data_IF_084660460519
#
_entry.id   IF_084660460519
#
_cell.length_a   1.000
_cell.length_b   1.000
_cell.length_c   1.000
_cell.angle_alpha   90.00
_cell.angle_beta   90.00
_cell.angle_gamma   90.00
#
_symmetry.space_group_name_H-M   'P 1'
#
loop_
_entity.id
_entity.type
_entity.pdbx_description
1 polymer ?
#
# COMPACT_ATOMS: atom_id res chain seq x y z
N UNK A 1 -5.41 -4.14 11.20
CA UNK A 1 -5.69 -2.61 11.34
C UNK A 1 -7.03 -2.88 12.08
N UNK A 2 -7.40 -2.02 12.69
CA UNK A 2 -8.94 -1.40 13.25
C UNK A 2 -9.89 -0.13 12.82
N UNK A 3 -10.41 -0.11 12.22
CA UNK A 3 -11.40 1.17 11.84
C UNK A 3 -12.28 1.57 12.77
N UNK A 4 -12.49 2.46 13.38
CA UNK A 4 -13.31 2.67 14.25
C UNK A 4 -14.34 4.23 14.09
N UNK A 5 -15.79 3.62 13.77
CA UNK A 5 -16.44 4.86 13.80
C UNK A 5 -16.66 5.59 15.08
N UNK A 6 -15.77 6.80 15.60
CA UNK A 6 -16.01 7.65 16.63
C UNK A 6 -17.19 8.95 16.20
N UNK A 7 -17.62 9.43 15.20
CA UNK A 7 -18.54 10.35 15.12
C UNK A 7 -19.17 9.96 14.50
N UNK A 8 -20.93 9.92 14.68
CA UNK A 8 -22.18 9.07 14.46
C UNK A 8 -23.27 10.13 13.71
N UNK A 9 -22.31 11.59 13.10
CA UNK A 9 -23.45 12.49 12.81
C UNK A 9 -23.88 12.47 11.43
N UNK A 10 -22.91 11.91 10.90
CA UNK A 10 -22.85 11.47 9.40
C UNK A 10 -23.14 10.44 8.75
N UNK A 11 -24.03 9.62 7.93
CA UNK A 11 -24.06 8.30 7.52
C UNK A 11 -23.72 7.99 6.46
N UNK A 12 -23.81 9.07 5.67
CA UNK A 12 -22.91 9.27 4.05
C UNK A 12 -21.63 9.62 4.32
N UNK A 13 -21.20 10.16 4.77
CA UNK A 13 -19.61 10.39 4.85
C UNK A 13 -19.15 8.75 5.50
N UNK A 14 -19.66 8.17 6.62
CA UNK A 14 -19.13 6.63 7.02
C UNK A 14 -19.42 5.97 5.69
N UNK A 15 -20.60 5.56 4.72
CA UNK A 15 -20.28 5.04 3.60
C UNK A 15 -19.28 4.93 2.53
N UNK A 16 -19.06 6.51 2.64
CA UNK A 16 -17.80 7.05 1.60
C UNK A 16 -16.55 6.63 2.20
N UNK A 17 -16.29 6.90 3.47
CA UNK A 17 -14.91 5.81 4.04
C UNK A 17 -15.12 4.62 3.65
N UNK A 18 -15.90 3.91 3.99
CA UNK A 18 -15.63 2.25 3.34
C UNK A 18 -15.64 2.10 1.82
N UNK A 19 -16.46 2.82 1.05
CA UNK A 19 -16.16 2.65 -0.41
C UNK A 19 -15.24 2.82 -0.81
N UNK A 20 -14.42 4.02 -0.05
CA UNK A 20 -12.91 3.98 -0.64
C UNK A 20 -11.96 3.20 -0.49
N UNK A 21 -11.97 2.93 0.64
CA UNK A 21 -11.56 1.46 1.24
C UNK A 21 -11.80 0.24 0.39
N UNK A 22 -12.73 -0.01 -0.06
CA UNK A 22 -13.20 -1.09 -0.81
C UNK A 22 -12.82 -2.00 -0.19
N UNK A 23 -13.57 -3.48 -0.74
CA UNK A 23 -13.55 -4.71 -0.39
C UNK A 23 -11.93 -5.17 0.05
N UNK A 24 -11.29 -4.99 1.15
CA UNK A 24 -10.27 -5.33 1.91
C UNK A 24 -9.87 -6.64 1.98
N UNK A 25 -9.33 -7.64 1.95
CA UNK A 25 -8.90 -8.82 2.28
C UNK A 25 -8.94 -9.15 4.04
N UNK A 26 -9.04 -9.73 4.66
CA UNK A 26 -9.51 -9.72 6.13
C UNK A 26 -10.35 -8.88 6.75
N UNK A 27 -11.48 -8.66 6.02
CA UNK A 27 -12.41 -7.87 6.38
C UNK A 27 -13.68 -8.35 7.53
N UNK A 28 -13.45 -7.88 8.81
CA UNK A 28 -14.78 -8.81 9.95
C UNK A 28 -15.74 -7.56 10.34
N UNK A 29 -17.03 -7.84 9.51
CA UNK A 29 -17.89 -6.89 10.11
C UNK A 29 -18.44 -7.61 10.93
N UNK A 30 -18.76 -6.92 11.75
CA UNK A 30 -20.35 -7.03 12.83
C UNK A 30 -21.11 -8.07 12.48
N UNK A 31 -21.48 -9.31 12.09
CA UNK A 31 -22.17 -10.10 11.97
C UNK A 31 -23.59 -10.20 12.56
N UNK A 32 -24.98 -10.23 12.00
CA UNK A 32 -26.06 -10.60 12.34
C UNK A 32 -25.82 -11.92 12.98
N UNK A 33 -26.61 -12.79 14.33
CA UNK A 33 -26.20 -14.39 13.85
C UNK A 33 -26.85 -15.42 13.37
N UNK A 34 -26.26 -16.32 12.94
CA UNK A 34 -27.10 -17.24 11.90
C UNK A 34 -26.09 -17.86 10.45
N UNK A 35 -25.31 -16.68 9.88
CA UNK A 35 -24.60 -16.83 8.20
C UNK A 35 -22.97 -17.28 8.40
N UNK A 36 -22.94 -18.30 8.44
CA UNK A 36 -21.70 -19.06 8.07
C UNK A 36 -21.07 -18.77 6.67
N UNK A 37 -20.23 -18.18 6.07
CA UNK A 37 -19.50 -18.44 4.82
C UNK A 37 -18.30 -18.73 5.26
N UNK A 38 -17.85 -19.60 4.08
CA UNK A 38 -16.64 -21.06 3.70
C UNK A 38 -15.86 -20.11 3.82
N UNK A 39 -15.13 -18.96 4.85
CA UNK A 39 -14.03 -18.54 4.59
C UNK A 39 -12.78 -19.29 3.63
N UNK A 40 -12.75 -18.00 2.63
CA UNK A 40 -12.12 -18.47 1.55
C UNK A 40 -10.63 -17.85 2.17
N UNK A 41 -9.92 -19.42 2.44
CA UNK A 41 -8.98 -18.99 3.24
C UNK A 41 -7.58 -18.05 2.30
N UNK A 42 -7.72 -16.72 2.59
CA UNK A 42 -6.76 -16.04 2.16
C UNK A 42 -4.69 -16.30 1.96
N UNK A 43 -4.84 -16.07 1.10
CA UNK A 43 -3.41 -16.86 1.19
C UNK A 43 -2.09 -15.98 2.14
N UNK A 44 -2.47 -14.71 2.65
CA UNK A 44 -1.90 -14.10 3.80
C UNK A 44 -3.08 -13.50 4.74
N UNK A 45 -2.84 -13.98 6.65
CA UNK A 45 -3.55 -13.84 6.61
C UNK A 45 -3.59 -12.49 7.53
N UNK A 46 -5.05 -11.91 7.01
CA UNK A 46 -5.17 -10.43 7.89
C UNK A 46 -6.20 -9.92 8.50
N UNK A 47 -6.42 -9.25 9.40
CA UNK A 47 -7.46 -8.74 10.12
C UNK A 47 -7.71 -7.26 9.95
N UNK A 48 -8.75 -6.84 9.18
CA UNK A 48 -9.41 -6.11 9.30
C UNK A 48 -11.01 -5.77 10.27
N UNK A 49 -10.85 -5.05 11.00
CA UNK A 49 -11.50 -4.74 12.58
C UNK A 49 -12.82 -3.52 11.90
N UNK A 50 -13.98 -3.77 11.52
CA UNK A 50 -14.93 -2.51 11.08
C UNK A 50 -15.50 -2.40 12.64
N UNK A 51 -15.17 -1.19 12.96
CA UNK A 51 -16.31 -0.87 14.60
C UNK A 51 -17.39 0.60 14.01
N UNK A 52 -18.89 -0.11 14.10
CA UNK A 52 -19.58 0.85 13.87
C UNK A 52 -20.92 0.50 15.26
N UNK A 53 -20.07 1.29 16.45
CA UNK A 53 -20.96 1.01 17.69
C UNK A 53 -20.70 2.12 18.22
N UNK A 54 -21.78 2.70 18.62
CA UNK A 54 -22.04 4.20 19.37
C UNK A 54 -21.40 4.05 20.83
N UNK A 55 -21.07 3.29 21.66
CA UNK A 55 -20.27 3.17 22.63
C UNK A 55 -18.90 3.94 22.60
N UNK A 56 -18.35 4.26 21.29
CA UNK A 56 -17.20 4.85 20.98
C UNK A 56 -17.37 6.03 20.39
N UNK A 57 -18.69 6.77 20.84
CA UNK A 57 -19.25 7.92 20.14
C UNK A 57 -18.32 9.00 21.24
N UNK A 58 -17.57 9.57 20.32
CA UNK A 58 -16.89 11.11 20.79
C UNK A 58 -15.19 10.33 21.52
N UNK A 59 -14.90 9.32 21.71
CA UNK A 59 -13.45 8.74 21.93
C UNK A 59 -12.54 9.36 21.41
N UNK A 60 -11.27 10.08 22.09
CA UNK A 60 -10.30 10.20 21.20
C UNK A 60 -9.13 9.22 21.21
N UNK A 61 -8.14 9.16 20.53
CA UNK A 61 -7.22 8.56 20.34
C UNK A 61 -6.49 7.50 21.59
N UNK A 62 -6.11 8.50 22.45
CA UNK A 62 -5.66 7.59 23.77
C UNK A 62 -6.49 6.94 24.63
N UNK A 63 -7.92 7.36 24.31
CA UNK A 63 -8.90 6.14 25.09
C UNK A 63 -9.29 5.31 24.70
N UNK A 64 -8.81 5.16 23.43
CA UNK A 64 -9.06 3.92 22.45
C UNK A 64 -7.67 3.34 22.57
N UNK A 65 -6.23 4.01 22.85
CA UNK A 65 -4.89 3.32 23.05
C UNK A 65 -4.95 2.57 24.72
N UNK A 66 -5.50 3.46 25.51
CA UNK A 66 -5.54 2.81 26.53
C UNK A 66 -6.82 1.43 26.88
N UNK A 67 -7.70 1.76 26.10
CA UNK A 67 -8.62 0.28 25.88
C UNK A 67 -8.18 -0.51 25.54
N UNK A 68 -6.90 -0.63 24.84
CA UNK A 68 -6.48 -1.61 23.94
C UNK A 68 -5.64 -2.84 24.53
N UNK A 69 -4.44 -1.01 24.99
CA UNK A 69 -3.58 -1.92 26.55
C UNK A 69 -4.53 -2.77 27.44
N UNK A 70 -5.72 -3.16 27.71
CA UNK A 70 -6.18 -3.89 28.45
C UNK A 70 -5.90 -5.36 28.02
N UNK A 71 -5.04 -5.77 28.99
CA UNK A 71 -3.89 -7.19 28.86
C UNK A 71 -4.75 -8.37 28.07
N UNK A 72 -4.64 -8.97 26.74
CA UNK A 72 -4.43 -9.93 26.38
C UNK A 72 -5.68 -10.03 25.34
N UNK A 73 -5.77 -8.80 24.47
CA UNK A 73 -6.55 -8.42 23.62
C UNK A 73 -5.32 -8.59 22.26
N UNK A 74 -6.03 -8.83 20.98
CA UNK A 74 -5.38 -8.67 19.93
C UNK A 74 -4.94 -7.26 19.59
N UNK A 75 -3.24 -6.98 19.92
CA UNK A 75 -3.27 -5.27 19.01
C UNK A 75 -3.11 -5.41 17.82
N UNK A 76 -4.22 -4.30 17.16
CA UNK A 76 -3.40 -3.67 15.75
C UNK A 76 -2.57 -2.92 15.39
N UNK A 77 -1.58 -3.13 14.27
CA UNK A 77 -0.60 -2.32 14.36
C UNK A 77 -1.04 -0.98 13.73
N UNK A 78 -2.22 -0.97 13.05
CA UNK A 78 -2.85 0.50 12.72
C UNK A 78 -4.38 0.90 13.38
N UNK A 79 -4.05 1.70 13.90
CA UNK A 79 -5.47 2.40 14.54
C UNK A 79 -6.58 3.19 13.54
N UNK A 80 -7.58 3.47 13.15
CA UNK A 80 -8.06 4.78 12.49
C UNK A 80 -9.39 4.70 13.02
N UNK A 81 -9.61 5.96 12.54
CA UNK A 81 -10.84 6.94 13.47
C UNK A 81 -11.37 7.68 12.51
N UNK A 82 -12.56 7.20 12.58
CA UNK A 82 -13.81 7.88 11.52
C UNK A 82 -14.30 9.15 12.51
N UNK A 83 -13.60 10.61 12.71
CA UNK A 83 -13.81 11.46 13.66
C UNK A 83 -14.87 12.77 12.91
N UNK A 84 -14.90 13.72 13.88
CA UNK A 84 -15.23 14.85 12.81
C UNK A 84 -14.58 15.33 12.02
N UNK A 85 -13.43 15.22 11.71
CA UNK A 85 -12.31 15.50 10.99
C UNK A 85 -12.70 15.08 9.59
N UNK A 86 -12.99 13.54 9.59
CA UNK A 86 -13.41 12.94 8.85
C UNK A 86 -14.89 13.62 8.08
N UNK A 87 -15.96 14.10 8.85
CA UNK A 87 -17.15 14.73 8.27
C UNK A 87 -17.17 16.04 7.74
N UNK A 88 -15.58 16.91 8.19
CA UNK A 88 -15.42 18.29 8.10
C UNK A 88 -15.19 18.04 6.57
N UNK A 89 -14.34 17.42 6.20
CA UNK A 89 -14.17 17.38 4.92
C UNK A 89 -14.07 16.13 3.77
N UNK A 90 -14.99 16.44 2.83
CA UNK A 90 -15.76 15.63 2.06
C UNK A 90 -15.17 15.10 1.06
N UNK A 91 -13.63 16.01 0.56
CA UNK A 91 -13.13 15.43 -0.37
C UNK A 91 -12.41 14.60 0.06
N UNK A 92 -11.35 14.86 0.83
CA UNK A 92 -10.31 13.69 1.26
C UNK A 92 -10.58 12.59 2.04
N UNK A 93 -12.11 13.42 2.80
CA UNK A 93 -12.44 12.30 3.87
C UNK A 93 -11.15 11.64 5.23
N UNK A 94 -10.27 12.16 5.76
CA UNK A 94 -8.94 12.04 6.88
C UNK A 94 -9.74 11.15 7.35
N UNK A 95 -8.86 10.71 8.16
CA UNK A 95 -9.14 9.39 9.48
C UNK A 95 -8.23 9.73 9.87
N UNK A 96 -8.02 9.65 11.32
CA UNK A 96 -6.95 10.05 12.43
C UNK A 96 -6.54 9.01 12.50
N UNK A 97 -5.21 8.52 12.35
CA UNK A 97 -4.63 7.24 12.57
C UNK A 97 -3.75 7.25 13.92
N UNK A 98 -2.67 5.87 14.61
CA UNK A 98 -2.28 5.97 14.87
C UNK A 98 -1.79 4.78 15.11
N UNK A 99 -0.15 4.76 16.01
CA UNK A 99 -0.07 2.99 16.19
C UNK A 99 -0.34 2.38 18.13
N UNK A 100 -1.06 2.05 18.59
CA UNK A 100 -0.87 1.25 19.48
C UNK A 100 -0.78 2.56 20.71
N UNK A 101 0.20 2.72 21.13
CA UNK A 101 0.41 3.45 22.80
C UNK A 101 1.83 4.47 22.34
N UNK A 102 2.62 3.44 21.76
CA UNK A 102 4.15 4.30 21.11
C UNK A 102 3.45 4.61 19.77
N UNK A 103 3.97 5.76 19.66
CA UNK A 103 3.81 6.82 18.37
C UNK A 103 2.39 7.56 18.32
N UNK A 104 3.21 8.94 17.41
CA UNK A 104 2.52 9.94 16.99
C UNK A 104 1.06 9.43 16.28
N UNK A 105 0.24 10.32 16.72
CA UNK A 105 -1.38 10.37 15.47
C UNK A 105 -0.92 11.19 14.69
N UNK A 106 -1.67 10.88 13.75
CA UNK A 106 -1.81 11.30 12.26
C UNK A 106 -2.64 11.37 11.41
N UNK A 107 -3.32 11.91 10.18
CA UNK A 107 -3.86 12.33 9.28
C UNK A 107 -3.52 11.46 8.01
N UNK A 108 -4.44 10.06 7.81
CA UNK A 108 -4.60 9.58 6.54
C UNK A 108 -5.43 9.58 5.92
N UNK A 109 -5.45 9.47 3.93
CA UNK A 109 -6.81 9.55 3.18
C UNK A 109 -7.42 8.19 3.62
N UNK A 110 -8.78 7.44 3.40
CA UNK A 110 -9.44 6.23 3.49
C UNK A 110 -8.56 5.25 2.63
N UNK A 111 -8.01 5.69 0.98
CA UNK A 111 -7.23 5.12 0.04
C UNK A 111 -6.10 4.61 0.62
N UNK A 112 -5.02 5.48 1.01
CA UNK A 112 -3.86 5.70 1.47
C UNK A 112 -3.94 4.30 2.31
N UNK A 113 -4.88 4.83 3.32
CA UNK A 113 -5.27 3.33 4.57
C UNK A 113 -5.33 1.50 3.89
N UNK A 114 -6.19 1.86 2.88
CA UNK A 114 -6.45 0.91 2.00
C UNK A 114 -5.26 0.25 1.54
N UNK A 115 -4.35 0.80 0.91
CA UNK A 115 -2.77 0.57 0.02
C UNK A 115 -2.20 0.32 1.21
N UNK A 116 -2.21 0.46 2.37
CA UNK A 116 -1.37 0.50 3.65
C UNK A 116 -1.68 -1.01 4.22
N UNK A 117 -3.02 -1.43 4.24
CA UNK A 117 -3.41 -2.72 4.71
C UNK A 117 -2.91 -3.67 3.79
N UNK A 118 -3.34 -3.20 2.53
CA UNK A 118 -2.21 -4.35 1.64
C UNK A 118 -1.20 -5.29 1.95
N UNK A 119 -0.05 -4.49 2.72
CA UNK A 119 1.44 -4.69 2.91
C UNK A 119 1.83 -4.43 4.21
N UNK A 120 0.37 -4.04 5.74
CA UNK A 120 1.21 -4.79 6.98
C UNK A 120 1.35 -5.72 7.05
N UNK A 121 1.43 -6.84 6.59
CA UNK A 121 1.91 -7.98 6.89
C UNK A 121 3.64 -7.84 6.40
N UNK A 122 3.61 -7.05 5.25
CA UNK A 122 5.25 -7.02 5.29
C UNK A 122 6.18 -6.17 6.36
N UNK A 123 7.54 -6.51 6.52
CA UNK A 123 8.41 -5.91 7.46
C UNK A 123 8.60 -4.73 7.42
N UNK A 124 9.31 -3.45 8.15
CA UNK A 124 9.87 -2.45 8.06
C UNK A 124 8.70 -1.37 8.01
N UNK A 125 7.13 -2.24 8.14
CA UNK A 125 5.92 -1.05 8.10
C UNK A 125 6.23 0.54 9.33
N UNK A 126 6.96 -0.12 10.19
CA UNK A 126 6.69 1.19 10.89
C UNK A 126 7.66 1.94 10.71
N UNK A 127 8.71 2.14 9.60
CA UNK A 127 9.58 3.17 8.94
C UNK A 127 8.47 4.03 8.18
N UNK A 128 7.99 3.18 7.56
CA UNK A 128 6.35 3.42 6.83
C UNK A 128 5.60 4.73 7.39
N UNK A 129 4.89 3.91 8.63
CA UNK A 129 4.48 4.71 9.40
C UNK A 129 4.93 6.13 10.33
N UNK A 130 6.50 6.00 10.65
CA UNK A 130 6.99 6.75 11.51
C UNK A 130 7.05 8.47 10.58
N UNK A 131 7.00 7.60 9.01
CA UNK A 131 7.18 8.86 8.34
C UNK A 131 5.87 9.61 7.82
N UNK A 132 4.91 8.70 7.79
CA UNK A 132 3.39 9.13 7.93
C UNK A 132 3.01 10.13 8.92
N UNK A 133 3.53 9.75 10.25
CA UNK A 133 3.54 10.66 11.20
C UNK A 133 4.49 12.57 11.34
N UNK A 134 5.32 12.25 10.14
CA UNK A 134 6.36 13.37 10.14
C UNK A 134 5.34 14.08 8.83
N UNK A 135 4.94 13.47 8.52
CA UNK A 135 4.27 13.98 6.85
C UNK A 135 3.13 15.22 7.34
N UNK A 136 2.34 14.04 8.21
CA UNK A 136 0.28 14.54 8.56
C UNK A 136 0.08 14.60 9.58
N UNK A 137 1.50 14.89 10.69
CA UNK A 137 1.12 15.03 12.03
C UNK A 137 -0.52 15.39 12.61
N UNK A 138 -1.15 14.76 13.43
CA UNK A 138 -2.89 15.60 13.63
C UNK A 138 -2.80 16.67 14.51
N UNK A 139 -2.04 16.98 15.18
CA UNK A 139 -2.13 18.33 16.18
C UNK A 139 -0.24 18.78 16.04
N UNK A 140 0.03 19.70 17.04
CA UNK A 140 1.28 20.37 17.05
C UNK A 140 2.11 19.56 17.47
N UNK A 141 3.39 19.40 17.37
CA UNK A 141 4.24 18.37 17.89
C UNK A 141 4.12 19.81 19.48
N UNK A 142 4.43 18.60 20.43
CA UNK A 142 4.22 19.68 22.06
C UNK A 142 5.84 19.88 22.28
N UNK A 143 7.12 19.97 21.20
CA UNK A 143 8.12 20.24 21.38
C UNK A 143 8.62 21.27 20.20
N UNK A 144 7.65 21.96 19.76
CA UNK A 144 7.57 22.92 18.78
C UNK A 144 6.65 24.29 19.05
N UNK A 145 7.26 24.95 19.91
CA UNK A 145 6.86 26.19 20.63
C UNK A 145 6.72 27.37 19.23
N UNK A 146 4.97 27.52 19.60
CA UNK A 146 4.30 28.16 18.87
C UNK A 146 4.98 29.91 18.65
N UNK A 147 5.10 29.51 17.12
CA UNK A 147 5.90 31.14 16.42
C UNK A 147 5.40 30.92 14.97
N UNK A 148 4.45 31.47 14.32
CA UNK A 148 3.71 32.94 13.85
C UNK A 148 3.90 32.46 12.50
N UNK A 149 3.36 31.09 12.30
CA UNK A 149 2.36 30.92 10.61
C UNK A 149 1.41 30.49 10.73
N UNK A 150 0.08 31.59 10.29
CA UNK A 150 -1.28 30.74 9.71
C UNK A 150 -1.23 29.00 9.60
N UNK A 151 -1.80 28.61 10.77
CA UNK A 151 -2.77 27.61 10.99
C UNK A 151 -3.61 26.69 9.85
N UNK A 152 -2.29 26.09 8.88
CA UNK A 152 -2.46 24.91 8.41
C UNK A 152 -2.20 24.00 8.54
N UNK A 153 -2.78 22.63 8.98
CA UNK A 153 -2.20 21.42 9.52
C UNK A 153 -1.84 20.66 7.80
N UNK A 154 -0.87 19.88 7.53
CA UNK A 154 -0.46 19.56 6.34
C UNK A 154 -1.28 18.41 5.90
N UNK A 155 -1.28 18.48 4.68
CA UNK A 155 -2.70 17.50 3.80
C UNK A 155 -2.24 16.11 4.41
N UNK A 156 -3.27 15.40 4.65
CA UNK A 156 -3.85 13.99 4.90
C UNK A 156 -2.62 13.25 4.45
N UNK A 157 -2.16 12.19 4.36
CA UNK A 157 -0.69 10.95 3.50
C UNK A 157 -2.20 10.55 2.49
N UNK A 158 -1.55 10.39 1.98
CA UNK A 158 -2.43 9.79 0.74
C UNK A 158 -3.44 11.01 -0.47
N UNK A 159 -3.15 12.23 0.13
CA UNK A 159 -4.26 13.21 -0.64
C UNK A 159 -3.96 13.20 -2.21
N UNK A 160 -2.77 12.90 -2.97
CA UNK A 160 -2.76 12.71 -4.05
C UNK A 160 -3.72 11.41 -4.83
N UNK A 161 -4.03 10.18 -4.07
CA UNK A 161 -4.83 9.29 -4.63
C UNK A 161 -6.34 9.47 -4.48
N UNK A 162 -6.57 10.41 -3.55
CA UNK A 162 -8.36 10.62 -3.67
C UNK A 162 -8.58 11.44 -4.85
N UNK A 163 -7.71 12.32 -5.36
CA UNK A 163 -7.83 12.86 -6.90
C UNK A 163 -7.45 11.82 -8.03
N UNK A 164 -7.02 10.74 -8.21
CA UNK A 164 -6.71 9.94 -9.33
C UNK A 164 -8.39 9.92 -9.80
N UNK A 165 -7.62 9.35 -11.27
CA UNK A 165 -9.09 9.02 -11.55
C UNK A 165 -8.33 8.00 -13.41
N UNK A 166 -8.75 6.67 -12.78
CA UNK A 166 -9.87 5.65 -11.96
C UNK A 166 -9.35 6.10 -10.55
N UNK A 167 -9.34 6.48 -9.64
CA UNK A 167 -8.55 6.04 -8.12
C UNK A 167 -8.24 4.38 -7.87
N UNK A 168 -7.21 4.85 -6.78
CA UNK A 168 -7.09 2.92 -6.62
C UNK A 168 -8.45 2.35 -5.65
N UNK A 169 -8.81 1.12 -5.84
CA UNK A 169 -9.77 0.91 -5.17
C UNK A 169 -9.35 -1.09 -5.04
N UNK A 170 -9.50 -1.29 -4.22
CA UNK A 170 -9.34 -2.79 -3.76
C UNK A 170 -10.19 -3.52 -4.25
N UNK A 171 -10.44 -4.71 -5.54
CA UNK A 171 -11.35 -5.53 -5.83
C UNK A 171 -10.97 -7.00 -5.50
N UNK A 172 -11.76 -7.68 -5.02
CA UNK A 172 -11.32 -9.04 -4.71
C UNK A 172 -10.69 -9.81 -6.18
N UNK A 173 -10.05 -10.50 -6.77
CA UNK A 173 -9.54 -11.42 -7.60
C UNK A 173 -10.74 -12.20 -8.03
N UNK A 174 -11.17 -12.39 -9.18
CA UNK A 174 -11.86 -13.09 -9.44
C UNK A 174 -12.14 -14.76 -9.53
N UNK A 175 -10.78 -14.96 -9.68
CA UNK A 175 -10.34 -16.35 -9.34
C UNK A 175 -9.29 -16.36 -8.00
N UNK A 176 -8.88 -17.33 -7.30
CA UNK A 176 -7.96 -17.64 -6.48
C UNK A 176 -6.13 -17.23 -7.61
N UNK A 177 -5.58 -15.87 -7.05
CA UNK A 177 -4.57 -16.07 -7.58
C UNK A 177 -3.33 -16.77 -6.78
N UNK A 178 -2.04 -17.01 -7.23
CA UNK A 178 -1.26 -18.07 -6.31
C UNK A 178 -0.52 -16.37 -5.79
N UNK A 179 0.15 -16.99 -4.55
CA UNK A 179 1.22 -16.31 -4.08
C UNK A 179 2.42 -15.59 -4.70
N UNK A 180 2.87 -14.54 -4.59
CA UNK A 180 3.99 -13.97 -4.92
C UNK A 180 5.16 -13.65 -4.36
N UNK A 181 6.53 -14.63 -4.46
CA UNK A 181 7.31 -14.41 -3.13
C UNK A 181 8.26 -13.59 -4.55
N UNK A 182 9.06 -12.38 -3.27
CA UNK A 182 10.39 -11.69 -4.19
C UNK A 182 11.65 -12.30 -3.50
N UNK A 183 12.19 -13.63 -4.27
CA UNK A 183 13.23 -14.42 -3.87
C UNK A 183 14.84 -13.43 -4.52
N UNK A 184 14.81 -12.34 -5.69
CA UNK A 184 15.83 -11.73 -5.65
C UNK A 184 15.65 -10.18 -5.57
N UNK A 185 16.28 -9.40 -6.27
CA UNK A 185 16.35 -7.84 -6.06
C UNK A 185 14.71 -7.36 -6.31
N UNK A 186 14.22 -7.87 -7.34
CA UNK A 186 13.21 -7.25 -8.03
C UNK A 186 12.12 -8.35 -8.23
N UNK A 187 10.90 -7.96 -8.25
CA UNK A 187 9.72 -8.81 -8.72
C UNK A 187 8.96 -7.98 -10.34
N UNK A 188 8.80 -9.01 -11.28
CA UNK A 188 8.21 -8.69 -12.20
C UNK A 188 7.11 -9.73 -12.67
N UNK A 189 5.83 -8.93 -12.93
CA UNK A 189 4.58 -9.61 -13.15
C UNK A 189 4.28 -9.00 -14.37
N UNK A 190 3.86 -10.26 -15.44
CA UNK A 190 2.91 -10.01 -16.61
C UNK A 190 1.53 -9.96 -16.22
N UNK A 191 0.91 -9.05 -16.56
CA UNK A 191 -0.81 -9.14 -16.73
C UNK A 191 -1.21 -8.74 -17.67
N UNK A 192 -0.62 -7.88 -19.14
CA UNK A 192 -1.04 -8.28 -20.42
C UNK A 192 -0.69 -9.59 -21.28
N UNK A 193 -1.22 -10.21 -21.75
CA UNK A 193 -0.72 -11.59 -22.23
C UNK A 193 -1.22 -11.39 -24.19
N UNK A 194 -1.68 -10.04 -24.47
CA UNK A 194 -2.07 -9.63 -25.61
C UNK A 194 -0.71 -9.85 -27.03
N UNK A 195 0.50 -9.68 -26.67
CA UNK A 195 1.47 -9.24 -27.41
C UNK A 195 2.87 -10.40 -27.15
N UNK A 196 2.82 -11.80 -27.27
CA UNK A 196 4.37 -12.41 -26.88
C UNK A 196 5.50 -12.05 -27.45
N UNK A 197 5.57 -11.02 -28.54
CA UNK A 197 6.59 -10.60 -29.31
C UNK A 197 7.14 -9.37 -28.37
N UNK A 198 6.13 -8.36 -27.70
CA UNK A 198 6.36 -7.38 -27.58
C UNK A 198 7.11 -7.70 -25.87
N UNK A 199 6.50 -8.76 -25.39
CA UNK A 199 6.61 -9.31 -24.15
C UNK A 199 7.91 -9.49 -23.69
N UNK A 200 8.64 -10.59 -25.10
CA UNK A 200 10.35 -11.02 -25.69
C UNK A 200 11.10 -9.71 -25.98
N UNK A 201 10.94 -9.13 -25.72
CA UNK A 201 11.55 -7.84 -26.56
C UNK A 201 11.49 -7.14 -24.86
N UNK A 202 10.52 -6.49 -24.50
CA UNK A 202 10.95 -5.81 -23.11
C UNK A 202 11.68 -6.41 -22.16
N UNK A 203 11.76 -7.73 -22.13
CA UNK A 203 11.97 -8.85 -21.22
C UNK A 203 13.55 -8.25 -21.54
N UNK A 204 14.02 -8.94 -22.45
CA UNK A 204 15.25 -8.68 -23.10
C UNK A 204 16.04 -7.34 -22.93
N UNK A 205 15.28 -6.20 -23.09
CA UNK A 205 16.22 -4.43 -22.52
C UNK A 205 15.92 -4.39 -21.29
N UNK A 206 15.35 -5.21 -20.32
CA UNK A 206 15.14 -5.41 -18.86
C UNK A 206 16.54 -6.31 -18.56
N UNK A 207 17.12 -7.20 -18.93
CA UNK A 207 18.09 -8.14 -18.69
C UNK A 207 19.38 -7.55 -19.63
N UNK A 208 19.26 -7.04 -20.51
CA UNK A 208 20.07 -6.43 -21.06
C UNK A 208 20.20 -5.19 -22.08
N UNK A 209 20.36 -4.06 -21.22
CA UNK A 209 19.86 -2.70 -21.63
C UNK A 209 20.68 -2.27 -22.69
N UNK A 210 21.58 -2.80 -23.26
CA UNK A 210 22.63 -2.49 -24.74
C UNK A 210 23.65 -1.64 -24.68
N UNK A 211 24.26 -1.36 -26.11
CA UNK A 211 25.52 -0.57 -25.86
C UNK A 211 25.69 1.00 -25.06
N UNK A 212 26.67 0.89 -23.69
CA UNK A 212 26.41 2.01 -22.78
C UNK A 212 26.89 0.72 -21.92
N UNK A 213 26.13 0.07 -21.56
CA UNK A 213 26.29 -1.24 -20.63
C UNK A 213 27.55 -2.83 -21.12
N UNK A 214 28.53 -1.69 -22.03
CA UNK A 214 29.26 -3.32 -22.59
C UNK A 214 29.82 -4.25 -21.17
N UNK A 215 29.77 -4.23 -20.73
CA UNK A 215 30.53 -5.11 -19.40
C UNK A 215 29.92 -6.47 -19.16
N UNK A 216 30.39 -7.66 -19.49
CA UNK A 216 29.51 -8.85 -18.75
C UNK A 216 28.92 -8.70 -17.61
N UNK A 217 29.50 -7.81 -16.84
CA UNK A 217 28.75 -7.60 -14.89
C UNK A 217 27.33 -7.12 -15.44
N UNK A 218 26.95 -6.59 -16.24
CA UNK A 218 25.67 -6.06 -16.52
C UNK A 218 24.08 -7.06 -17.09
N UNK A 219 24.48 -7.75 -16.76
CA UNK A 219 23.69 -8.67 -16.76
C UNK A 219 22.02 -9.09 -15.88
N UNK A 220 21.21 -8.46 -15.63
CA UNK A 220 20.35 -8.63 -14.53
C UNK A 220 19.14 -9.54 -14.84
N UNK A 221 19.35 -10.43 -15.24
CA UNK A 221 18.53 -11.55 -15.36
C UNK A 221 18.44 -12.13 -14.45
N UNK A 222 19.51 -12.56 -13.20
CA UNK A 222 19.17 -12.60 -11.31
C UNK A 222 18.76 -11.54 -10.49
N UNK A 223 18.42 -10.64 -11.43
CA UNK A 223 18.22 -9.19 -10.41
C UNK A 223 16.51 -9.53 -10.47
N UNK A 224 16.12 -9.87 -11.27
CA UNK A 224 14.55 -9.35 -11.22
C UNK A 224 13.75 -10.81 -11.56
N UNK A 225 13.03 -11.71 -10.85
CA UNK A 225 11.81 -12.26 -10.49
C UNK A 225 10.81 -12.12 -11.54
N UNK A 226 11.02 -12.91 -12.93
CA UNK A 226 9.66 -12.85 -13.77
C UNK A 226 8.95 -13.49 -13.42
N UNK A 227 7.41 -13.03 -13.33
CA UNK A 227 6.45 -13.99 -13.22
C UNK A 227 5.45 -14.06 -14.63
N UNK A 228 5.13 -14.96 -15.30
CA UNK A 228 4.43 -15.43 -16.88
C UNK A 228 3.48 -15.94 -16.63
N UNK A 229 2.51 -15.71 -15.82
CA UNK A 229 1.45 -16.92 -15.35
C UNK A 229 0.23 -16.04 -15.70
N UNK A 230 -0.64 -16.55 -16.66
CA UNK A 230 -2.07 -16.10 -16.91
C UNK A 230 -2.88 -16.03 -15.75
N UNK A 231 -2.65 -17.14 -14.52
CA UNK A 231 -3.74 -16.30 -13.45
C UNK A 231 -3.48 -15.43 -13.49
N UNK A 232 -2.71 -14.66 -13.48
CA UNK A 232 -2.70 -13.07 -13.64
C UNK A 232 -2.43 -11.87 -14.57
N UNK A 233 -3.26 -12.43 -15.51
CA UNK A 233 -4.05 -11.58 -16.29
C UNK A 233 -4.96 -10.98 -16.09
N UNK A 234 -4.63 -9.12 -16.31
CA UNK A 234 -5.84 -8.34 -15.98
C UNK A 234 -5.62 -7.97 -14.47
N UNK A 235 -4.64 -8.12 -13.88
CA UNK A 235 -4.89 -8.15 -12.55
C UNK A 235 -4.35 -7.01 -12.17
N UNK A 236 -5.06 -5.94 -11.35
CA UNK A 236 -4.87 -4.88 -10.46
C UNK A 236 -3.59 -4.30 -10.05
N UNK A 237 -2.99 -3.03 -9.41
CA UNK A 237 -2.00 -3.22 -8.74
C UNK A 237 -2.47 -3.50 -7.66
N UNK A 238 -3.63 -2.90 -6.80
CA UNK A 238 -3.94 -3.75 -5.25
C UNK A 238 -4.09 -4.73 -5.48
N UNK A 239 -4.09 -5.94 -6.35
CA UNK A 239 -4.89 -7.45 -5.91
C UNK A 239 -3.33 -7.64 -5.84
N UNK A 240 -1.72 -6.97 -6.75
CA UNK A 240 -1.14 -7.87 -6.47
C UNK A 240 -0.03 -7.56 -5.21
N UNK A 241 -0.31 -6.08 -4.99
CA UNK A 241 -0.05 -5.57 -3.53
C UNK A 241 -0.26 -6.70 -2.36
N UNK A 242 -1.61 -7.14 -2.42
CA UNK A 242 -2.13 -8.48 -1.62
C UNK A 242 -1.25 -9.60 -1.77
N UNK A 243 -0.86 -10.24 -2.89
CA UNK A 243 -0.55 -11.00 -2.83
C UNK A 243 1.16 -11.43 -2.74
N UNK A 244 1.90 -10.12 -2.57
CA UNK A 244 3.60 -10.07 -2.80
C UNK A 244 3.47 -10.61 -0.62
N UNK A 245 4.75 -11.61 -1.04
CA UNK A 245 5.54 -11.65 0.59
C UNK A 245 6.77 -11.89 0.58
N UNK A 246 7.31 -11.04 1.30
CA UNK A 246 9.00 -11.75 1.68
C UNK A 246 9.25 -13.52 1.38
N UNK A 247 10.44 -13.34 0.78
CA UNK A 247 10.69 -14.65 0.92
C UNK A 247 11.56 -15.19 2.78
N UNK A 248 11.32 -16.30 2.65
CA UNK A 248 11.43 -17.09 3.83
C UNK A 248 12.73 -17.11 4.16
N UNK A 249 13.47 -16.51 3.56
CA UNK A 249 15.59 -16.01 3.66
C UNK A 249 15.46 -15.21 4.59
N UNK A 250 15.16 -14.37 5.49
CA UNK A 250 15.64 -13.65 5.94
C UNK A 250 16.93 -12.31 5.93
N UNK A 251 17.63 -12.93 5.10
CA UNK A 251 18.80 -12.34 4.31
C UNK A 251 19.00 -12.06 3.29
N UNK A 252 18.01 -12.26 2.24
CA UNK A 252 17.48 -11.86 1.12
C UNK A 252 17.38 -10.18 1.08
N UNK A 253 18.42 -9.47 -0.10
CA UNK A 253 18.19 -8.10 -0.43
C UNK A 253 17.08 -7.80 -1.29
N UNK A 254 15.83 -7.32 -1.35
CA UNK A 254 14.83 -6.91 -2.10
C UNK A 254 14.44 -5.37 -2.07
N UNK A 255 13.82 -4.88 -3.45
CA UNK A 255 14.07 -3.37 -3.71
C UNK A 255 12.25 -2.75 -3.21
N UNK A 256 11.74 -3.71 -2.38
CA UNK A 256 10.32 -3.69 -1.72
C UNK A 256 9.64 -2.83 -2.81
N UNK A 257 9.48 -3.63 -3.86
CA UNK A 257 8.37 -2.78 -5.22
C UNK A 257 8.05 -4.24 -5.60
N UNK A 258 6.98 -4.40 -6.85
CA UNK A 258 6.27 -5.14 -7.42
C UNK A 258 6.50 -4.28 -8.83
N UNK A 259 7.19 -4.69 -10.29
CA UNK A 259 7.28 -4.24 -11.38
C UNK A 259 6.04 -4.76 -12.27
N UNK A 260 4.91 -4.28 -12.68
CA UNK A 260 3.82 -4.79 -13.52
C UNK A 260 3.81 -4.64 -14.90
N UNK A 261 4.02 -5.52 -15.63
CA UNK A 261 4.10 -5.39 -17.27
C UNK A 261 2.35 -5.10 -17.83
N UNK A 262 1.84 -4.43 -17.50
CA UNK A 262 0.12 -4.21 -18.11
C UNK A 262 0.33 -3.83 -19.26
N UNK A 263 -0.86 -3.82 -19.65
CA UNK A 263 -1.24 -3.36 -20.87
C UNK A 263 -0.59 -2.06 -21.82
N UNK A 264 -0.96 -1.15 -21.02
CA UNK A 264 0.11 0.02 -20.99
C UNK A 264 1.51 -0.03 -21.41
N UNK A 265 2.80 -0.87 -20.36
CA UNK A 265 3.26 -1.11 -20.92
C UNK A 265 3.21 -2.18 -22.24
N UNK A 266 2.87 -2.92 -22.60
CA UNK A 266 2.68 -3.80 -23.92
C UNK A 266 2.51 -2.46 -25.16
N UNK A 267 1.63 -1.60 -24.97
CA UNK A 267 0.80 -0.37 -26.00
C UNK A 267 1.96 0.76 -26.27
N UNK A 268 2.93 0.75 -24.73
CA UNK A 268 3.83 1.71 -24.98
C UNK A 268 5.30 2.07 -25.66
N UNK A 269 5.73 2.74 -26.75
CA UNK A 269 6.38 2.01 -28.04
C UNK A 269 8.02 2.45 -26.93
N UNK A 270 8.42 2.49 -25.87
CA UNK A 270 9.27 2.45 -25.11
C UNK A 270 9.20 1.86 -23.89
N UNK A 271 8.26 0.74 -23.86
CA UNK A 271 7.59 0.21 -23.27
C UNK A 271 7.92 -0.46 -21.41
N UNK A 272 7.39 1.32 -20.83
CA UNK A 272 8.00 1.73 -20.14
C UNK A 272 6.77 1.22 -18.78
N UNK A 273 7.70 0.04 -17.40
CA UNK A 273 6.65 -0.79 -16.45
C UNK A 273 6.17 0.05 -15.73
N UNK A 274 5.40 -0.23 -15.06
CA UNK A 274 4.85 0.09 -14.38
C UNK A 274 5.00 -0.06 -12.75
N UNK A 275 6.14 0.88 -11.71
CA UNK A 275 6.80 0.31 -10.54
C UNK A 275 5.93 0.77 -9.33
N UNK A 276 5.00 -0.49 -8.55
CA UNK A 276 4.07 -0.03 -7.00
C UNK A 276 5.22 -0.39 -6.44
N UNK A 277 5.91 0.99 -5.23
CA UNK A 277 6.65 0.42 -3.99
C UNK A 277 5.40 -0.33 -2.86
N UNK A 278 5.93 -1.29 -2.25
CA UNK A 278 5.26 -1.70 -0.84
C UNK A 278 5.73 -1.40 0.51
N UNK A 279 6.85 -0.43 0.19
CA UNK A 279 7.52 0.28 1.72
C UNK A 279 7.71 1.88 1.22
N UNK A 280 7.76 2.91 1.97
CA UNK A 280 8.31 3.86 1.79
C UNK A 280 6.76 5.01 1.10
N UNK A 281 7.04 5.12 -0.36
CA UNK A 281 5.73 6.08 -0.69
C UNK A 281 4.62 5.35 -1.12
N UNK A 282 3.90 4.41 -0.19
CA UNK A 282 3.04 2.95 -0.89
C UNK A 282 1.71 4.32 -1.20
N UNK A 283 1.07 3.72 -2.44
CA UNK A 283 0.34 4.04 -3.23
C UNK A 283 0.69 5.04 -4.44
N UNK A 284 2.15 5.04 -4.31
CA UNK A 284 3.01 6.33 -5.52
C UNK A 284 3.47 5.56 -6.39
N UNK A 285 2.51 4.77 -7.55
CA UNK A 285 2.87 4.06 -8.97
C UNK A 285 3.71 5.22 -9.65
N UNK A 286 4.59 4.78 -10.49
CA UNK A 286 5.10 5.44 -11.38
C UNK A 286 5.74 4.53 -12.68
N UNK A 287 5.98 5.17 -13.84
CA UNK A 287 6.23 4.50 -14.96
C UNK A 287 8.17 4.33 -14.96
N UNK A 288 8.71 3.30 -15.24
CA UNK A 288 9.74 3.58 -15.80
C UNK A 288 10.47 2.80 -16.46
N UNK A 289 11.66 3.41 -17.26
CA UNK A 289 12.09 2.71 -18.62
C UNK A 289 12.66 1.40 -18.84
N UNK A 290 12.20 0.34 -19.61
CA UNK A 290 12.81 -0.58 -18.98
C UNK A 290 14.26 -0.83 -18.91
N UNK A 291 15.07 -0.19 -19.70
CA UNK A 291 16.48 -0.06 -19.87
C UNK A 291 17.37 0.48 -17.99
N UNK A 292 16.24 0.81 -17.28
CA UNK A 292 16.88 1.82 -15.90
C UNK A 292 16.48 0.68 -14.88
N UNK A 293 15.83 -1.01 -14.96
CA UNK A 293 14.79 -1.37 -14.29
C UNK A 293 16.19 -2.16 -13.51
N UNK A 294 16.68 -3.20 -14.16
CA UNK A 294 17.81 -3.61 -13.06
C UNK A 294 18.57 -2.89 -12.71
N UNK A 295 19.31 -1.87 -12.90
CA UNK A 295 19.93 -0.26 -11.67
C UNK A 295 18.96 -0.18 -11.05
N UNK A 296 17.90 0.28 -10.77
CA UNK A 296 16.94 0.53 -10.17
C UNK A 296 16.65 -0.55 -8.76
N UNK A 297 16.50 -1.74 -9.31
CA UNK A 297 15.70 -2.95 -7.98
C UNK A 297 17.60 -3.17 -7.58
N UNK A 298 18.22 -3.15 -7.84
CA UNK A 298 20.04 -3.24 -7.26
C UNK A 298 20.31 -2.18 -6.52
N UNK A 299 20.00 -1.01 -7.06
CA UNK A 299 20.21 -0.27 -6.07
C UNK A 299 19.31 0.20 -5.04
N UNK A 300 18.02 -0.25 -4.52
CA UNK A 300 16.98 -0.41 -3.76
C UNK A 300 17.33 -1.65 -3.06
N UNK A 301 17.53 -2.52 -3.63
CA UNK A 301 17.67 -3.90 -2.58
C UNK A 301 18.77 -3.49 -1.89
N UNK A 302 19.74 -3.00 -1.94
CA UNK A 302 21.09 -2.39 -1.84
C UNK A 302 21.25 -1.21 -0.43
N UNK A 303 20.02 -0.72 -0.64
CA UNK A 303 19.71 0.54 0.21
C UNK A 303 20.44 2.02 -0.33
N UNK A 304 21.48 1.95 -1.67
CA UNK A 304 21.96 2.76 -2.54
C UNK A 304 21.28 3.94 -2.87
N UNK A 305 20.34 3.67 -2.95
CA UNK A 305 18.81 4.60 -3.62
C UNK A 305 17.82 4.45 -2.94
N UNK A 306 16.93 5.59 -3.44
CA UNK A 306 15.12 5.55 -2.95
C UNK A 306 14.69 5.36 -3.96
N UNK A 307 13.20 5.06 -3.68
CA UNK A 307 11.82 5.19 -4.76
C UNK A 307 11.83 5.97 -5.64
N UNK A 308 11.75 7.71 -4.61
CA UNK A 308 11.82 8.41 -4.82
C UNK A 308 13.15 9.28 -6.04
N UNK A 309 14.20 8.74 -6.60
CA UNK A 309 15.21 9.10 -7.61
C UNK A 309 14.82 8.51 -8.42
N UNK A 310 13.65 7.45 -8.77
CA UNK A 310 12.69 7.22 -9.92
C UNK A 310 12.06 7.79 -10.36
N UNK A 311 11.42 8.33 -9.60
CA UNK A 311 9.85 8.73 -10.36
C UNK A 311 9.94 10.32 -11.12
N UNK A 312 10.86 10.87 -11.71
CA UNK A 312 10.54 11.33 -12.48
C UNK A 312 10.47 11.32 -14.04
#
# INVERSE_FOLDING_TARGET
MLLLRTHHGDDDAWRDVLSRMGALPGLVAPRPPGEAHAVVREPIPRRLVVVDDRAWQGTTAQEVGEALDGGGTWIPDLVLMADEGTTADPHLRPLLAFRGTDGGAFRITPRQAALTHLVLHRPYQEFTLERFEEEAPAGPDEDETAAGEEDDLPDPVGTCLESLNPPPRYEPPTLALPLLTQENFGLLVRTDFAEDAAWSSFLDTIHRPGPGYDDPVEDFSDCVDTVDDPAFEGCSPEQLMALVRDSEDSGQMTADLVLIADGATMRDPGHRVLAVPLEGPIGHAFRVIPEQVGSMVSNLAIGNMSVEDFMD
#
